data_IF_507234451750
#
_entry.id   IF_507234451750
#
_cell.length_a   1.000
_cell.length_b   1.000
_cell.length_c   1.000
_cell.angle_alpha   90.00
_cell.angle_beta   90.00
_cell.angle_gamma   90.00
#
_symmetry.space_group_name_H-M   'P 1'
#
loop_
_entity.id
_entity.type
_entity.pdbx_description
1 polymer ?
#
# COMPACT_ATOMS: atom_id res chain seq x y z
N UNK A 1 3.54 10.29 -14.88
CA UNK A 1 3.72 8.35 -14.29
C UNK A 1 3.11 8.31 -13.42
N UNK A 2 1.91 7.79 -13.30
CA UNK A 2 1.21 7.86 -11.73
C UNK A 2 1.50 6.65 -10.60
N UNK A 3 1.33 6.72 -9.17
CA UNK A 3 1.58 5.49 -9.05
C UNK A 3 1.20 4.07 -10.00
N UNK A 4 2.11 3.41 -10.26
CA UNK A 4 1.40 2.26 -10.71
C UNK A 4 0.35 1.29 -10.57
N UNK A 5 -0.48 0.92 -11.54
CA UNK A 5 -1.49 -0.53 -11.60
C UNK A 5 -0.77 -0.99 -10.84
N UNK A 6 0.70 -2.31 -10.91
CA UNK A 6 1.12 -2.70 -10.25
C UNK A 6 0.82 -2.58 -8.26
N UNK A 7 1.27 -1.42 -7.86
CA UNK A 7 1.41 -0.60 -6.66
C UNK A 7 0.17 -1.43 -5.94
N UNK A 8 -1.22 -0.96 -6.88
CA UNK A 8 -2.55 -1.15 -6.63
C UNK A 8 -2.96 -2.79 -6.55
N UNK A 9 -2.41 -3.34 -7.37
CA UNK A 9 -2.73 -4.86 -7.89
C UNK A 9 -2.08 -5.44 -6.55
N UNK A 10 -0.58 -4.94 -6.06
CA UNK A 10 0.15 -5.62 -5.23
C UNK A 10 -0.87 -5.48 -3.79
N UNK A 11 -1.04 -4.29 -3.46
CA UNK A 11 -2.02 -3.70 -2.41
C UNK A 11 -3.52 -4.89 -1.83
N UNK A 12 -4.22 -5.37 -3.23
CA UNK A 12 -5.01 -5.77 -2.97
C UNK A 12 -4.60 -7.21 -2.90
N UNK A 13 -3.65 -7.90 -2.76
CA UNK A 13 -3.03 -8.94 -2.81
C UNK A 13 -3.17 -8.85 -1.05
N UNK A 14 -3.20 -8.28 -0.89
CA UNK A 14 -2.63 -8.22 1.03
C UNK A 14 -3.65 -8.67 2.02
N UNK A 15 -3.94 -9.57 2.35
CA UNK A 15 -4.70 -10.38 3.55
C UNK A 15 -5.77 -9.08 4.86
N UNK A 16 -4.58 -8.24 5.00
CA UNK A 16 -5.35 -7.56 6.14
C UNK A 16 -5.42 -5.98 5.47
N UNK A 17 -5.20 -5.90 3.76
CA UNK A 17 -5.67 -4.35 3.24
C UNK A 17 -7.12 -4.64 3.04
N UNK A 18 -7.76 -3.53 3.44
CA UNK A 18 -8.84 -3.73 2.44
C UNK A 18 -9.27 -2.62 1.38
N UNK A 19 -9.09 -4.11 0.22
CA UNK A 19 -9.05 -3.55 -1.03
C UNK A 19 -9.43 -2.82 -1.77
N UNK A 20 -11.12 -2.33 -1.35
CA UNK A 20 -11.79 -1.45 -1.78
C UNK A 20 -11.59 0.11 -1.41
N UNK A 21 -10.85 0.17 -0.19
CA UNK A 21 -10.41 1.83 -0.11
C UNK A 21 -8.64 1.88 -0.42
N UNK A 22 -8.35 1.20 -1.51
CA UNK A 22 -7.00 1.21 -1.95
C UNK A 22 -6.66 2.29 -3.16
N UNK A 23 -6.62 3.89 -2.72
CA UNK A 23 -6.25 4.68 -3.18
C UNK A 23 -4.86 4.86 -4.44
N UNK A 24 -4.92 4.85 -5.75
CA UNK A 24 -3.21 5.90 -6.04
C UNK A 24 -3.67 7.38 -6.28
N UNK A 25 -2.57 8.10 -5.74
CA UNK A 25 -2.40 9.79 -6.18
C UNK A 25 -1.64 9.45 -7.37
N UNK A 26 -2.21 10.41 -8.04
CA UNK A 26 -1.76 10.52 -9.37
C UNK A 26 -0.37 11.37 -8.88
N UNK A 27 -0.70 12.34 -8.50
CA UNK A 27 0.08 13.85 -7.77
C UNK A 27 1.49 13.75 -7.21
N UNK A 28 1.44 12.64 -6.17
CA UNK A 28 2.09 12.04 -5.28
C UNK A 28 3.22 10.97 -5.45
N UNK A 29 2.49 10.28 -6.45
CA UNK A 29 2.76 9.06 -6.78
C UNK A 29 2.57 7.77 -5.65
N UNK A 30 1.86 8.51 -5.05
CA UNK A 30 1.69 7.09 -3.33
C UNK A 30 0.63 6.84 -3.72
N UNK A 31 -0.13 5.32 -3.13
CA UNK A 31 -1.07 4.78 -2.63
C UNK A 31 -1.09 4.91 -1.16
N UNK A 32 -2.42 4.86 -0.80
CA UNK A 32 -3.05 5.12 0.20
C UNK A 32 -4.43 3.46 0.16
N UNK A 33 -4.29 3.17 1.28
CA UNK A 33 -5.10 2.16 1.96
C UNK A 33 -5.33 2.30 3.17
N UNK A 34 -6.31 1.60 3.46
CA UNK A 34 -7.03 1.31 4.47
C UNK A 34 -6.62 -0.47 5.13
N UNK A 35 -6.13 -0.36 6.69
CA UNK A 35 -5.58 -1.65 7.29
C UNK A 35 -6.96 -2.08 7.77
N UNK A 36 -7.49 -3.34 7.85
CA UNK A 36 -8.96 -3.87 8.41
C UNK A 36 -8.72 -4.60 9.70
N UNK A 37 -7.17 -5.05 9.57
CA UNK A 37 -6.60 -5.78 11.20
C UNK A 37 -5.23 -5.32 11.21
N UNK A 38 -5.06 -4.34 11.97
CA UNK A 38 -4.17 -3.86 12.55
C UNK A 38 -3.08 -4.85 13.22
N UNK A 39 -3.81 -5.91 13.64
CA UNK A 39 -3.25 -6.99 14.46
C UNK A 39 -1.82 -7.71 13.46
N UNK A 40 -2.62 -8.09 11.98
CA UNK A 40 -1.90 -8.51 11.29
C UNK A 40 -0.73 -7.53 10.33
N UNK A 41 -1.34 -6.30 10.63
CA UNK A 41 0.05 -5.40 9.61
C UNK A 41 1.26 -5.94 10.05
N UNK A 42 1.83 -6.05 8.81
CA UNK A 42 3.35 -6.23 8.88
C UNK A 42 4.21 -5.36 7.94
N UNK A 43 4.71 -4.02 8.69
CA UNK A 43 5.58 -3.20 7.28
C UNK A 43 6.20 -3.92 6.41
N UNK A 44 6.94 -4.75 6.35
CA UNK A 44 7.93 -5.93 6.42
C UNK A 44 7.58 -6.85 5.23
N UNK A 45 6.55 -7.01 5.96
CA UNK A 45 5.65 -7.92 4.51
C UNK A 45 4.91 -7.26 3.60
N UNK A 46 4.58 -5.84 4.08
CA UNK A 46 4.06 -4.69 3.30
C UNK A 46 5.24 -4.47 1.82
N UNK A 47 6.43 -4.25 2.58
CA UNK A 47 7.67 -3.74 1.49
C UNK A 47 7.86 -4.92 0.36
N UNK A 48 8.12 -6.26 1.06
CA UNK A 48 8.33 -7.24 0.16
C UNK A 48 7.06 -7.37 -0.78
N UNK A 49 6.21 -7.32 -0.55
CA UNK A 49 4.83 -7.86 -1.63
C UNK A 49 4.83 -6.27 -2.88
N UNK A 50 5.17 -5.25 -2.43
CA UNK A 50 4.96 -4.37 -3.45
C UNK A 50 6.34 -3.92 -3.98
N UNK A 51 8.11 -5.20 -3.18
CA UNK A 51 9.04 -4.89 -4.28
C UNK A 51 8.90 -5.72 -5.48
N UNK A 52 8.11 -7.41 -4.78
CA UNK A 52 7.78 -8.11 -5.66
C UNK A 52 7.41 -8.20 -6.71
N UNK A 53 5.95 -7.62 -6.24
CA UNK A 53 4.81 -7.35 -7.41
C UNK A 53 4.69 -6.64 -7.77
N UNK A 54 5.53 -4.93 -7.30
CA UNK A 54 5.04 -3.73 -8.29
C UNK A 54 6.61 -3.62 -8.71
N UNK A 55 7.49 -3.99 -8.21
CA UNK A 55 9.17 -4.28 -8.54
C UNK A 55 10.07 -3.51 -7.66
N UNK A 56 11.05 -3.08 -7.38
CA UNK A 56 12.17 -2.73 -6.60
C UNK A 56 12.43 -1.18 -6.71
N UNK A 57 11.37 -0.20 -8.11
CA UNK A 57 11.64 1.09 -8.11
C UNK A 57 10.19 1.98 -6.79
N UNK A 58 9.45 0.87 -6.59
CA UNK A 58 8.53 1.53 -5.43
C UNK A 58 8.97 1.04 -4.35
N UNK A 59 8.79 2.13 -3.14
CA UNK A 59 9.15 1.82 -1.63
C UNK A 59 8.30 2.62 -0.97
N UNK A 60 7.96 1.97 0.51
CA UNK A 60 7.06 1.93 1.03
C UNK A 60 7.68 3.17 2.08
N UNK A 61 7.29 4.75 1.80
CA UNK A 61 7.88 5.97 2.56
C UNK A 61 7.42 6.08 3.61
N UNK A 62 6.32 6.13 3.91
CA UNK A 62 5.82 6.36 4.91
C UNK A 62 4.07 5.57 5.39
N UNK A 63 3.94 5.33 6.43
CA UNK A 63 2.62 4.65 6.91
C UNK A 63 1.86 5.81 7.67
N UNK A 64 0.85 6.56 6.79
CA UNK A 64 -0.47 7.95 7.52
C UNK A 64 -0.98 6.97 8.34
N UNK A 65 -0.40 6.42 9.62
CA UNK A 65 -1.50 6.44 10.40
C UNK A 65 -2.65 7.43 10.43
N UNK A 66 -3.65 7.05 10.31
CA UNK A 66 -4.82 7.57 10.75
C UNK A 66 -4.59 7.88 12.52
N UNK A 67 -4.64 8.92 12.52
CA UNK A 67 -5.34 9.98 14.06
C UNK A 67 -6.14 9.99 13.99
N UNK A 68 -7.03 9.46 13.79
CA UNK A 68 -8.78 9.90 14.42
C UNK A 68 -8.63 10.14 15.83
N UNK A 69 -8.62 11.25 16.06
CA UNK A 69 -8.25 11.93 17.22
C UNK A 69 -9.08 12.98 17.21
#
# INVERSE_FOLDING_TARGET
MGCGPKVQSALKTVEWIDSDSVQCDRGTQSARFTVKDKSKFSLEALKKIVAEQAGPKYQVSKVLKDQQG
#
